data_IF_239712334423
#
_entry.id   IF_239712334423
#
_cell.length_a   1.000
_cell.length_b   1.000
_cell.length_c   1.000
_cell.angle_alpha   90.00
_cell.angle_beta   90.00
_cell.angle_gamma   90.00
#
_symmetry.space_group_name_H-M   'P 1'
#
loop_
_entity.id
_entity.type
_entity.pdbx_description
1 polymer ?
2 non-polymer ?
3 non-polymer ?
4 non-polymer ?
5 non-polymer ?
6 water ?
#
# COMPACT_ATOMS: atom_id res chain seq x y z
N UNK A 3 17.28 -11.46 -12.01
CA UNK A 3 16.54 -12.69 -11.78
C UNK A 3 15.19 -12.49 -11.06
N UNK A 4 15.14 -11.67 -9.97
CA UNK A 4 13.85 -11.44 -9.32
C UNK A 4 12.83 -10.77 -10.24
N UNK A 5 13.17 -9.59 -10.75
CA UNK A 5 12.26 -8.86 -11.64
C UNK A 5 12.00 -9.63 -12.92
N UNK A 6 13.02 -10.32 -13.43
CA UNK A 6 12.84 -11.07 -14.67
C UNK A 6 11.87 -12.23 -14.48
N UNK A 7 11.95 -12.90 -13.33
CA UNK A 7 11.00 -13.98 -13.03
C UNK A 7 9.61 -13.44 -12.70
N UNK A 8 9.54 -12.26 -12.07
CA UNK A 8 8.23 -11.70 -11.72
C UNK A 8 7.44 -11.36 -12.97
N UNK A 9 8.11 -10.87 -14.01
CA UNK A 9 7.41 -10.50 -15.24
C UNK A 9 7.03 -11.72 -16.08
N UNK A 10 7.81 -12.80 -15.98
CA UNK A 10 7.41 -14.03 -16.66
C UNK A 10 6.13 -14.60 -16.06
N UNK A 11 6.04 -14.64 -14.73
CA UNK A 11 4.84 -15.15 -14.08
C UNK A 11 3.65 -14.27 -14.39
N UNK A 12 3.86 -12.96 -14.55
CA UNK A 12 2.77 -12.08 -14.98
C UNK A 12 2.19 -12.54 -16.30
N UNK A 13 3.05 -12.87 -17.27
CA UNK A 13 2.58 -13.38 -18.55
C UNK A 13 1.79 -14.66 -18.37
N UNK A 14 2.27 -15.55 -17.49
CA UNK A 14 1.56 -16.80 -17.25
C UNK A 14 0.19 -16.54 -16.63
N UNK A 15 0.14 -15.65 -15.63
CA UNK A 15 -1.13 -15.33 -14.99
C UNK A 15 -2.08 -14.67 -15.98
N UNK A 16 -1.57 -13.71 -16.75
CA UNK A 16 -2.41 -13.01 -17.71
C UNK A 16 -2.99 -13.98 -18.74
N UNK A 17 -2.17 -14.88 -19.26
CA UNK A 17 -2.65 -15.82 -20.26
C UNK A 17 -3.74 -16.73 -19.70
N UNK A 18 -3.57 -17.20 -18.45
CA UNK A 18 -4.61 -18.02 -17.85
C UNK A 18 -5.91 -17.26 -17.70
N UNK A 19 -5.85 -16.07 -17.11
CA UNK A 19 -7.07 -15.29 -16.87
C UNK A 19 -7.79 -14.99 -18.17
N UNK A 20 -7.05 -14.61 -19.21
CA UNK A 20 -7.68 -14.25 -20.48
C UNK A 20 -8.20 -15.48 -21.23
N UNK A 21 -7.44 -16.57 -21.23
CA UNK A 21 -7.93 -17.79 -21.86
C UNK A 21 -9.16 -18.31 -21.14
N UNK A 22 -9.19 -18.21 -19.81
CA UNK A 22 -10.35 -18.62 -19.04
C UNK A 22 -11.60 -17.85 -19.47
N UNK A 23 -11.47 -16.54 -19.62
CA UNK A 23 -12.59 -15.74 -20.12
C UNK A 23 -13.03 -16.20 -21.50
N UNK A 24 -12.06 -16.49 -22.37
CA UNK A 24 -12.40 -16.93 -23.72
C UNK A 24 -13.05 -18.31 -23.71
N UNK A 25 -12.49 -19.25 -22.95
CA UNK A 25 -12.90 -20.64 -23.03
C UNK A 25 -14.03 -20.99 -22.07
N UNK A 26 -14.18 -20.26 -20.96
CA UNK A 26 -15.19 -20.58 -19.96
C UNK A 26 -16.21 -19.48 -19.73
N UNK A 27 -15.95 -18.24 -20.14
CA UNK A 27 -16.87 -17.14 -19.91
C UNK A 27 -17.41 -16.56 -21.21
N UNK A 28 -17.13 -17.22 -22.34
CA UNK A 28 -17.75 -16.89 -23.62
C UNK A 28 -17.37 -15.49 -24.11
N UNK A 29 -16.15 -15.04 -23.81
CA UNK A 29 -15.75 -13.69 -24.17
C UNK A 29 -15.23 -13.62 -25.59
N UNK A 30 -15.65 -12.58 -26.31
CA UNK A 30 -15.23 -12.36 -27.68
C UNK A 30 -13.82 -11.78 -27.73
N UNK A 31 -13.10 -12.00 -28.83
CA UNK A 31 -11.70 -11.52 -28.91
C UNK A 31 -11.54 -10.02 -28.69
N UNK A 32 -12.44 -9.20 -29.23
CA UNK A 32 -12.33 -7.76 -29.04
C UNK A 32 -12.31 -7.39 -27.56
N UNK A 33 -13.16 -8.02 -26.75
CA UNK A 33 -13.16 -7.70 -25.33
C UNK A 33 -11.97 -8.34 -24.60
N UNK A 34 -11.45 -9.47 -25.11
CA UNK A 34 -10.27 -10.06 -24.50
C UNK A 34 -9.07 -9.14 -24.67
N UNK A 35 -8.87 -8.62 -25.89
CA UNK A 35 -7.77 -7.70 -26.12
C UNK A 35 -7.95 -6.40 -25.33
N UNK A 36 -9.20 -5.94 -25.19
CA UNK A 36 -9.47 -4.78 -24.37
C UNK A 36 -9.11 -5.02 -22.91
N UNK A 37 -9.34 -6.23 -22.41
CA UNK A 37 -9.00 -6.52 -21.03
C UNK A 37 -7.50 -6.75 -20.85
N UNK A 38 -6.83 -7.33 -21.85
CA UNK A 38 -5.38 -7.41 -21.81
C UNK A 38 -4.75 -6.02 -21.70
N UNK A 39 -5.25 -5.07 -22.50
CA UNK A 39 -4.73 -3.71 -22.45
C UNK A 39 -5.03 -3.05 -21.11
N UNK A 40 -6.24 -3.23 -20.59
CA UNK A 40 -6.60 -2.65 -19.30
C UNK A 40 -5.74 -3.23 -18.18
N UNK A 41 -5.52 -4.54 -18.22
CA UNK A 41 -4.68 -5.17 -17.20
C UNK A 41 -3.26 -4.63 -17.25
N UNK A 42 -2.68 -4.56 -18.45
CA UNK A 42 -1.33 -4.03 -18.60
C UNK A 42 -1.24 -2.59 -18.10
N UNK A 43 -2.25 -1.77 -18.41
CA UNK A 43 -2.22 -0.36 -18.05
C UNK A 43 -2.31 -0.15 -16.54
N UNK A 44 -3.14 -0.93 -15.87
CA UNK A 44 -3.40 -0.71 -14.45
C UNK A 44 -2.42 -1.45 -13.54
N UNK A 45 -1.85 -2.56 -14.01
CA UNK A 45 -1.02 -3.41 -13.16
C UNK A 45 0.47 -3.23 -13.38
N UNK A 46 0.88 -2.83 -14.57
CA UNK A 46 2.30 -2.65 -14.88
C UNK A 46 2.65 -1.17 -14.82
N UNK A 47 3.95 -0.89 -14.65
CA UNK A 47 4.48 0.45 -14.67
C UNK A 47 4.95 0.95 -13.32
N UNK A 48 4.42 0.40 -12.23
CA UNK A 48 4.86 0.79 -10.91
C UNK A 48 6.24 0.25 -10.57
N UNK A 49 6.57 0.21 -9.28
CA UNK A 49 7.88 -0.27 -8.85
C UNK A 49 7.84 -1.72 -8.35
N UNK A 50 6.64 -2.26 -8.12
CA UNK A 50 6.45 -3.67 -7.74
C UNK A 50 7.07 -3.98 -6.38
N UNK A 51 7.16 -2.97 -5.50
CA UNK A 51 7.79 -3.19 -4.20
C UNK A 51 7.02 -4.20 -3.36
N UNK A 52 5.68 -4.14 -3.40
CA UNK A 52 4.89 -5.11 -2.65
C UNK A 52 5.07 -6.52 -3.22
N UNK A 53 5.06 -6.64 -4.55
CA UNK A 53 5.13 -7.96 -5.15
C UNK A 53 6.50 -8.60 -5.03
N UNK A 54 7.56 -7.82 -5.24
CA UNK A 54 8.90 -8.37 -5.12
C UNK A 54 9.24 -8.71 -3.68
N UNK A 55 8.59 -8.05 -2.71
CA UNK A 55 8.84 -8.37 -1.31
C UNK A 55 8.41 -9.79 -0.99
N UNK A 56 7.34 -10.28 -1.61
CA UNK A 56 6.91 -11.65 -1.40
C UNK A 56 8.00 -12.61 -1.88
N UNK A 57 8.61 -12.31 -3.03
CA UNK A 57 9.67 -13.16 -3.57
C UNK A 57 10.89 -13.14 -2.65
N UNK A 58 11.33 -11.94 -2.26
CA UNK A 58 12.53 -11.81 -1.45
C UNK A 58 12.38 -12.51 -0.11
N UNK A 59 11.18 -12.45 0.48
CA UNK A 59 10.94 -13.20 1.71
C UNK A 59 11.01 -14.69 1.44
N UNK A 60 10.47 -15.15 0.31
CA UNK A 60 10.43 -16.57 0.02
C UNK A 60 11.83 -17.14 -0.19
N UNK A 61 12.71 -16.40 -0.86
CA UNK A 61 14.05 -16.91 -1.12
C UNK A 61 14.91 -16.89 0.14
N UNK A 62 14.63 -15.98 1.07
CA UNK A 62 15.38 -15.95 2.32
C UNK A 62 14.98 -17.07 3.27
N UNK A 63 13.86 -17.75 3.02
CA UNK A 63 13.39 -18.80 3.90
C UNK A 63 13.70 -20.20 3.39
N UNK A 64 13.89 -20.38 2.08
CA UNK A 64 14.38 -21.64 1.57
C UNK A 64 15.89 -21.79 1.75
N UNK A 65 16.58 -20.73 2.18
CA UNK A 65 18.00 -20.81 2.50
C UNK A 65 18.26 -21.19 3.94
N UNK A 66 17.24 -21.12 4.80
CA UNK A 66 17.38 -21.52 6.20
C UNK A 66 15.97 -21.79 6.74
N UNK A 67 15.49 -23.01 6.54
CA UNK A 67 14.17 -23.40 6.98
C UNK A 67 14.12 -23.55 8.50
N UNK A 77 15.14 -28.62 -4.07
CA UNK A 77 15.00 -28.92 -5.47
C UNK A 77 13.62 -28.59 -6.02
N UNK A 78 12.70 -29.54 -5.91
CA UNK A 78 11.35 -29.32 -6.42
C UNK A 78 10.59 -28.34 -5.53
N UNK A 79 10.82 -28.38 -4.22
CA UNK A 79 10.14 -27.45 -3.33
C UNK A 79 10.60 -26.02 -3.57
N UNK A 80 11.84 -25.82 -4.02
CA UNK A 80 12.32 -24.46 -4.29
C UNK A 80 11.55 -23.82 -5.43
N UNK A 81 11.53 -24.48 -6.59
CA UNK A 81 10.87 -23.91 -7.77
C UNK A 81 9.40 -23.64 -7.53
N UNK A 82 8.73 -24.48 -6.73
CA UNK A 82 7.30 -24.31 -6.49
C UNK A 82 7.03 -23.15 -5.55
N UNK A 83 7.79 -23.05 -4.46
CA UNK A 83 7.58 -21.97 -3.51
C UNK A 83 7.85 -20.62 -4.16
N UNK A 84 8.87 -20.56 -5.03
CA UNK A 84 9.17 -19.32 -5.72
C UNK A 84 8.06 -18.95 -6.70
N UNK A 85 7.49 -19.93 -7.39
CA UNK A 85 6.37 -19.65 -8.27
C UNK A 85 5.14 -19.23 -7.48
N UNK A 86 4.88 -19.89 -6.35
CA UNK A 86 3.79 -19.48 -5.49
C UNK A 86 3.99 -18.06 -4.97
N UNK A 87 5.24 -17.71 -4.65
CA UNK A 87 5.52 -16.35 -4.19
C UNK A 87 5.22 -15.33 -5.28
N UNK A 88 5.54 -15.67 -6.53
CA UNK A 88 5.28 -14.75 -7.63
C UNK A 88 3.80 -14.54 -7.85
N UNK A 89 3.00 -15.60 -7.70
CA UNK A 89 1.55 -15.44 -7.82
C UNK A 89 1.01 -14.58 -6.69
N UNK A 90 1.54 -14.76 -5.48
CA UNK A 90 1.11 -13.93 -4.35
C UNK A 90 1.55 -12.49 -4.54
N UNK A 91 2.71 -12.27 -5.13
CA UNK A 91 3.14 -10.92 -5.42
C UNK A 91 2.20 -10.21 -6.38
N UNK A 92 1.76 -10.92 -7.42
CA UNK A 92 0.83 -10.30 -8.35
C UNK A 92 -0.56 -10.14 -7.77
N UNK A 93 -0.94 -10.96 -6.78
CA UNK A 93 -2.20 -10.72 -6.09
C UNK A 93 -2.21 -9.35 -5.43
N UNK A 94 -1.09 -8.96 -4.79
CA UNK A 94 -1.04 -7.66 -4.13
C UNK A 94 -0.95 -6.54 -5.15
N UNK A 95 -0.20 -6.76 -6.24
CA UNK A 95 -0.12 -5.73 -7.28
C UNK A 95 -1.48 -5.50 -7.92
N UNK A 96 -2.23 -6.58 -8.18
CA UNK A 96 -3.58 -6.42 -8.71
C UNK A 96 -4.49 -5.73 -7.70
N UNK A 97 -4.33 -6.07 -6.42
CA UNK A 97 -5.07 -5.38 -5.37
C UNK A 97 -4.71 -3.89 -5.34
N UNK A 98 -3.42 -3.57 -5.47
CA UNK A 98 -3.02 -2.17 -5.54
C UNK A 98 -3.59 -1.49 -6.78
N UNK A 99 -3.59 -2.18 -7.93
CA UNK A 99 -4.21 -1.64 -9.13
C UNK A 99 -5.70 -1.38 -8.90
N UNK A 100 -6.36 -2.29 -8.18
CA UNK A 100 -7.78 -2.12 -7.87
C UNK A 100 -8.02 -0.89 -7.00
N UNK A 101 -7.18 -0.66 -5.99
CA UNK A 101 -7.33 0.53 -5.14
C UNK A 101 -7.08 1.80 -5.94
N UNK A 102 -6.13 1.78 -6.87
CA UNK A 102 -5.82 2.99 -7.64
C UNK A 102 -6.97 3.35 -8.59
N UNK A 103 -7.59 2.35 -9.22
CA UNK A 103 -8.75 2.61 -10.06
C UNK A 103 -9.88 3.19 -9.23
N UNK A 104 -10.10 2.65 -8.02
CA UNK A 104 -11.13 3.18 -7.13
C UNK A 104 -10.85 4.65 -6.81
N UNK A 105 -9.56 5.00 -6.67
CA UNK A 105 -9.21 6.39 -6.38
C UNK A 105 -9.47 7.29 -7.59
N UNK A 106 -9.19 6.78 -8.80
CA UNK A 106 -9.41 7.60 -9.99
C UNK A 106 -10.88 7.92 -10.19
N UNK A 107 -11.78 7.02 -9.78
CA UNK A 107 -13.21 7.27 -9.93
C UNK A 107 -13.64 8.45 -9.06
N UNK A 108 -12.99 8.64 -7.90
CA UNK A 108 -13.41 9.69 -6.98
C UNK A 108 -13.11 11.07 -7.54
N UNK A 109 -11.88 11.28 -8.04
CA UNK A 109 -11.46 12.61 -8.46
C UNK A 109 -11.77 12.91 -9.92
N UNK A 110 -12.12 11.91 -10.74
CA UNK A 110 -12.47 12.17 -12.13
C UNK A 110 -13.79 12.92 -12.27
N UNK A 111 -14.61 12.99 -11.22
CA UNK A 111 -15.86 13.73 -11.27
C UNK A 111 -16.31 14.12 -9.87
N UNK A 123 -27.88 10.44 -19.88
CA UNK A 123 -26.96 9.66 -20.72
C UNK A 123 -25.94 8.91 -19.88
N UNK A 124 -25.76 7.62 -20.15
CA UNK A 124 -24.81 6.82 -19.36
C UNK A 124 -23.37 7.12 -19.77
N UNK A 125 -22.55 7.47 -18.79
CA UNK A 125 -21.14 7.75 -19.02
C UNK A 125 -20.38 6.42 -19.07
N UNK A 126 -20.04 5.99 -20.29
CA UNK A 126 -19.45 4.67 -20.46
C UNK A 126 -18.05 4.58 -19.88
N UNK A 127 -17.35 5.71 -19.70
CA UNK A 127 -16.02 5.64 -19.13
C UNK A 127 -16.06 5.42 -17.62
N UNK A 128 -17.03 6.03 -16.93
CA UNK A 128 -17.18 5.79 -15.49
C UNK A 128 -17.72 4.39 -15.23
N UNK A 129 -18.61 3.92 -16.11
CA UNK A 129 -19.07 2.53 -16.03
C UNK A 129 -17.92 1.56 -16.20
N UNK A 130 -17.03 1.82 -17.16
CA UNK A 130 -15.94 0.90 -17.40
C UNK A 130 -14.88 0.99 -16.31
N UNK A 131 -14.72 2.15 -15.68
CA UNK A 131 -13.78 2.27 -14.57
C UNK A 131 -14.26 1.49 -13.35
N UNK A 132 -15.54 1.63 -13.02
CA UNK A 132 -16.11 0.81 -11.95
C UNK A 132 -15.94 -0.66 -12.27
N UNK A 133 -16.30 -1.06 -13.49
CA UNK A 133 -16.14 -2.45 -13.90
C UNK A 133 -14.68 -2.89 -13.79
N UNK A 134 -13.75 -2.06 -14.26
CA UNK A 134 -12.31 -2.36 -14.10
C UNK A 134 -11.96 -2.63 -12.65
N UNK A 135 -12.47 -1.80 -11.72
CA UNK A 135 -12.15 -2.00 -10.32
C UNK A 135 -12.64 -3.34 -9.80
N UNK A 136 -13.84 -3.76 -10.24
CA UNK A 136 -14.37 -5.05 -9.82
C UNK A 136 -13.55 -6.20 -10.43
N UNK A 137 -13.20 -6.09 -11.71
CA UNK A 137 -12.43 -7.15 -12.35
C UNK A 137 -11.07 -7.31 -11.70
N UNK A 138 -10.41 -6.20 -11.36
CA UNK A 138 -9.06 -6.30 -10.81
C UNK A 138 -9.08 -7.02 -9.48
N UNK A 139 -10.09 -6.76 -8.65
CA UNK A 139 -10.19 -7.46 -7.37
C UNK A 139 -10.53 -8.93 -7.57
N UNK A 140 -11.48 -9.23 -8.46
CA UNK A 140 -11.84 -10.62 -8.71
C UNK A 140 -10.67 -11.41 -9.27
N UNK A 141 -9.82 -10.77 -10.07
CA UNK A 141 -8.65 -11.44 -10.62
C UNK A 141 -7.71 -11.93 -9.52
N UNK A 142 -7.64 -11.22 -8.38
CA UNK A 142 -6.81 -11.70 -7.28
C UNK A 142 -7.34 -13.02 -6.74
N UNK A 143 -8.66 -13.17 -6.69
CA UNK A 143 -9.26 -14.44 -6.27
C UNK A 143 -9.07 -15.51 -7.34
N UNK A 144 -9.28 -15.16 -8.61
CA UNK A 144 -9.23 -16.16 -9.68
C UNK A 144 -7.84 -16.76 -9.81
N UNK A 145 -6.80 -15.94 -9.74
CA UNK A 145 -5.45 -16.47 -9.87
C UNK A 145 -5.03 -17.27 -8.65
N UNK A 146 -5.59 -16.95 -7.47
CA UNK A 146 -5.30 -17.73 -6.28
C UNK A 146 -6.00 -19.08 -6.32
N UNK A 147 -7.29 -19.09 -6.68
CA UNK A 147 -8.06 -20.33 -6.75
C UNK A 147 -7.53 -21.28 -7.81
N UNK A 148 -6.75 -20.79 -8.78
CA UNK A 148 -6.18 -21.66 -9.81
C UNK A 148 -4.81 -22.18 -9.40
N UNK A 149 -3.84 -21.28 -9.28
CA UNK A 149 -2.46 -21.71 -9.04
C UNK A 149 -2.26 -22.31 -7.67
N UNK A 150 -3.15 -22.05 -6.71
CA UNK A 150 -3.07 -22.61 -5.38
C UNK A 150 -4.18 -23.62 -5.10
N UNK A 151 -4.83 -24.13 -6.16
CA UNK A 151 -6.00 -24.99 -5.98
C UNK A 151 -5.67 -26.21 -5.13
N UNK A 152 -4.47 -26.77 -5.30
CA UNK A 152 -4.03 -27.93 -4.54
C UNK A 152 -3.10 -27.59 -3.39
N UNK A 153 -3.00 -26.31 -3.03
CA UNK A 153 -2.15 -26.01 -1.88
C UNK A 153 -2.97 -26.09 -0.60
N UNK A 154 -2.41 -26.67 0.47
CA UNK A 154 -3.13 -26.71 1.74
C UNK A 154 -3.36 -25.34 2.36
N UNK A 155 -2.54 -24.35 2.02
CA UNK A 155 -2.64 -23.02 2.61
C UNK A 155 -3.62 -22.10 1.88
N UNK A 156 -4.32 -22.60 0.86
CA UNK A 156 -5.18 -21.74 0.06
C UNK A 156 -6.25 -21.05 0.92
N UNK A 157 -6.86 -21.80 1.84
CA UNK A 157 -7.94 -21.21 2.63
C UNK A 157 -7.41 -20.18 3.62
N UNK A 158 -6.31 -20.49 4.29
CA UNK A 158 -5.69 -19.51 5.18
C UNK A 158 -5.18 -18.30 4.40
N UNK A 159 -4.73 -18.51 3.17
CA UNK A 159 -4.25 -17.41 2.34
C UNK A 159 -5.38 -16.46 1.99
N UNK A 160 -6.52 -17.00 1.54
CA UNK A 160 -7.64 -16.14 1.17
C UNK A 160 -8.17 -15.36 2.36
N UNK A 161 -8.26 -15.99 3.53
CA UNK A 161 -8.81 -15.33 4.71
C UNK A 161 -7.96 -14.14 5.11
N UNK A 162 -6.65 -14.33 5.21
CA UNK A 162 -5.76 -13.22 5.57
C UNK A 162 -5.77 -12.15 4.48
N UNK A 163 -5.84 -12.57 3.22
CA UNK A 163 -5.94 -11.60 2.12
C UNK A 163 -7.25 -10.83 2.19
N UNK A 164 -8.37 -11.53 2.41
CA UNK A 164 -9.66 -10.85 2.51
C UNK A 164 -9.72 -9.93 3.72
N UNK A 165 -9.05 -10.30 4.82
CA UNK A 165 -9.11 -9.49 6.02
C UNK A 165 -8.24 -8.23 5.88
N UNK A 166 -7.12 -8.33 5.17
CA UNK A 166 -6.29 -7.15 4.94
C UNK A 166 -6.98 -6.18 3.98
N UNK A 167 -7.64 -6.71 2.96
CA UNK A 167 -8.41 -5.85 2.05
C UNK A 167 -9.53 -5.13 2.79
N UNK A 168 -10.22 -5.84 3.69
CA UNK A 168 -11.21 -5.20 4.55
C UNK A 168 -10.59 -4.11 5.40
N UNK A 169 -9.44 -4.41 6.02
CA UNK A 169 -8.73 -3.42 6.82
C UNK A 169 -8.45 -2.16 6.03
N UNK A 170 -8.07 -2.32 4.76
CA UNK A 170 -7.72 -1.16 3.94
C UNK A 170 -8.94 -0.29 3.65
N UNK A 171 -10.10 -0.92 3.45
CA UNK A 171 -11.33 -0.15 3.23
C UNK A 171 -11.75 0.59 4.50
N UNK A 172 -11.55 -0.03 5.66
CA UNK A 172 -11.80 0.65 6.92
C UNK A 172 -10.88 1.85 7.06
N UNK A 173 -9.61 1.69 6.66
CA UNK A 173 -8.67 2.80 6.75
C UNK A 173 -8.99 3.93 5.79
N UNK A 174 -9.55 3.60 4.63
CA UNK A 174 -9.99 4.65 3.71
C UNK A 174 -11.16 5.43 4.30
N UNK A 175 -12.04 4.78 5.04
CA UNK A 175 -13.12 5.50 5.73
C UNK A 175 -12.55 6.47 6.76
N UNK A 176 -11.59 6.02 7.57
CA UNK A 176 -10.95 6.90 8.55
C UNK A 176 -10.30 8.09 7.85
N UNK A 177 -9.68 7.86 6.70
CA UNK A 177 -8.96 8.92 6.00
C UNK A 177 -9.92 9.93 5.37
N UNK A 178 -10.93 9.42 4.65
CA UNK A 178 -11.82 10.28 3.87
C UNK A 178 -12.69 11.14 4.77
N UNK A 179 -12.97 10.68 5.99
CA UNK A 179 -13.87 11.38 6.90
C UNK A 179 -13.15 12.05 8.07
N UNK A 180 -11.83 12.20 7.98
CA UNK A 180 -11.09 12.71 9.14
C UNK A 180 -11.36 14.19 9.42
N UNK A 181 -12.08 14.89 8.54
CA UNK A 181 -12.35 16.31 8.72
C UNK A 181 -13.83 16.61 8.95
N UNK A 182 -14.68 15.59 9.07
CA UNK A 182 -16.11 15.82 9.24
C UNK A 182 -16.67 15.01 10.40
N UNK A 183 -18.00 14.97 10.51
CA UNK A 183 -18.71 14.06 11.41
C UNK A 183 -19.53 13.11 10.55
N UNK A 184 -19.20 11.81 10.63
CA UNK A 184 -19.87 10.80 9.81
C UNK A 184 -21.36 10.72 10.14
N UNK A 185 -22.21 11.10 9.18
CA UNK A 185 -23.64 11.12 9.40
C UNK A 185 -24.27 9.76 9.12
N UNK A 198 -13.56 20.42 10.72
CA UNK A 198 -13.42 19.75 12.01
C UNK A 198 -11.99 19.26 12.18
N UNK A 199 -11.39 19.57 13.34
CA UNK A 199 -10.00 19.21 13.61
C UNK A 199 -9.85 18.37 14.88
N UNK A 200 -10.97 17.84 15.40
CA UNK A 200 -10.92 17.07 16.63
C UNK A 200 -10.11 15.79 16.45
N UNK A 201 -10.21 15.15 15.29
CA UNK A 201 -9.48 13.92 15.04
C UNK A 201 -8.09 14.15 14.46
N UNK A 202 -7.63 15.41 14.46
CA UNK A 202 -6.27 15.74 13.99
C UNK A 202 -5.29 15.55 15.15
N UNK A 203 -5.09 14.28 15.50
CA UNK A 203 -4.16 13.88 16.56
C UNK A 203 -3.17 12.88 15.99
N UNK A 204 -2.06 12.70 16.70
CA UNK A 204 -1.02 11.79 16.25
C UNK A 204 -1.47 10.34 16.36
N UNK A 205 -2.25 10.00 17.38
CA UNK A 205 -2.74 8.63 17.50
C UNK A 205 -3.73 8.30 16.38
N UNK A 206 -4.59 9.25 16.01
CA UNK A 206 -5.51 8.99 14.90
C UNK A 206 -4.78 8.97 13.58
N UNK A 207 -3.75 9.83 13.43
CA UNK A 207 -2.94 9.77 12.23
C UNK A 207 -2.32 8.39 12.06
N UNK A 208 -1.84 7.80 13.15
CA UNK A 208 -1.27 6.45 13.07
C UNK A 208 -2.35 5.42 12.77
N UNK A 209 -3.57 5.62 13.29
CA UNK A 209 -4.67 4.72 12.95
C UNK A 209 -4.94 4.73 11.46
N UNK A 210 -4.95 5.92 10.85
CA UNK A 210 -5.18 6.02 9.42
C UNK A 210 -4.08 5.30 8.65
N UNK A 211 -2.82 5.62 8.97
CA UNK A 211 -1.70 5.01 8.27
C UNK A 211 -1.72 3.50 8.43
N UNK A 212 -1.97 3.02 9.65
CA UNK A 212 -1.97 1.59 9.92
C UNK A 212 -2.97 0.87 9.02
N UNK A 213 -4.23 1.30 9.03
CA UNK A 213 -5.26 0.58 8.30
C UNK A 213 -5.21 0.87 6.81
N UNK A 214 -5.03 2.14 6.43
CA UNK A 214 -5.12 2.50 5.02
C UNK A 214 -3.91 2.06 4.22
N UNK A 215 -2.73 1.96 4.84
CA UNK A 215 -1.54 1.73 4.05
C UNK A 215 -0.67 0.58 4.57
N UNK A 216 -0.39 0.57 5.88
CA UNK A 216 0.63 -0.32 6.41
C UNK A 216 0.26 -1.79 6.21
N UNK A 217 -0.99 -2.15 6.53
CA UNK A 217 -1.37 -3.56 6.53
C UNK A 217 -1.19 -4.21 5.17
N UNK A 218 -1.57 -3.54 4.09
CA UNK A 218 -1.49 -4.17 2.78
C UNK A 218 -0.18 -3.89 2.05
N UNK A 219 0.51 -2.81 2.40
CA UNK A 219 1.77 -2.50 1.74
C UNK A 219 2.97 -3.15 2.43
N UNK A 220 2.93 -3.28 3.75
CA UNK A 220 4.07 -3.80 4.49
C UNK A 220 3.81 -5.13 5.17
N UNK A 221 2.66 -5.29 5.84
CA UNK A 221 2.41 -6.55 6.52
C UNK A 221 2.01 -7.66 5.55
N UNK A 222 1.14 -7.35 4.59
CA UNK A 222 0.63 -8.39 3.69
C UNK A 222 1.71 -9.06 2.87
N UNK A 223 2.67 -8.36 2.25
CA UNK A 223 3.70 -9.09 1.50
C UNK A 223 4.57 -9.95 2.39
N UNK A 224 4.86 -9.48 3.61
CA UNK A 224 5.62 -10.29 4.54
C UNK A 224 4.85 -11.56 4.91
N UNK A 225 3.58 -11.42 5.25
CA UNK A 225 2.78 -12.59 5.65
C UNK A 225 2.66 -13.57 4.49
N UNK A 226 2.42 -13.07 3.27
CA UNK A 226 2.29 -13.98 2.13
C UNK A 226 3.62 -14.66 1.83
N UNK A 227 4.73 -13.96 2.00
CA UNK A 227 6.03 -14.58 1.82
C UNK A 227 6.31 -15.68 2.82
N UNK A 228 5.72 -15.59 4.01
CA UNK A 228 5.87 -16.63 5.02
C UNK A 228 4.92 -17.80 4.77
N UNK A 229 3.75 -17.54 4.17
CA UNK A 229 2.77 -18.60 3.96
C UNK A 229 3.25 -19.56 2.88
N UNK A 230 3.61 -19.04 1.70
CA UNK A 230 4.08 -19.91 0.63
C UNK A 230 5.39 -20.59 0.99
N UNK A 231 6.16 -20.04 1.93
CA UNK A 231 7.39 -20.66 2.40
C UNK A 231 7.16 -21.58 3.59
N UNK A 232 5.90 -21.85 3.95
CA UNK A 232 5.46 -22.70 5.06
C UNK A 232 5.93 -22.23 6.43
N UNK A 233 6.61 -21.09 6.53
CA UNK A 233 7.15 -20.62 7.80
C UNK A 233 6.27 -19.56 8.45
N UNK A 234 4.94 -19.68 8.31
CA UNK A 234 4.05 -18.73 8.95
C UNK A 234 4.08 -18.84 10.47
N UNK A 235 3.86 -20.02 11.09
CA UNK A 235 3.86 -20.11 12.54
C UNK A 235 5.24 -20.13 13.19
N UNK A 236 6.31 -19.84 12.44
CA UNK A 236 7.66 -19.87 12.97
C UNK A 236 8.21 -18.49 13.29
N UNK A 237 7.37 -17.45 13.26
CA UNK A 237 7.81 -16.08 13.47
C UNK A 237 6.98 -15.46 14.59
N UNK A 238 7.55 -14.46 15.25
CA UNK A 238 6.82 -13.65 16.20
C UNK A 238 6.02 -12.62 15.43
N UNK A 239 4.70 -12.83 15.33
CA UNK A 239 3.85 -11.93 14.56
C UNK A 239 3.77 -10.55 15.21
N UNK A 240 3.86 -10.49 16.54
CA UNK A 240 3.77 -9.20 17.21
C UNK A 240 4.86 -8.24 16.77
N UNK A 241 6.12 -8.69 16.81
CA UNK A 241 7.22 -7.87 16.33
C UNK A 241 7.04 -7.58 14.85
N UNK A 242 6.52 -8.55 14.09
CA UNK A 242 6.28 -8.34 12.67
C UNK A 242 5.16 -7.32 12.45
N UNK A 243 4.04 -7.49 13.17
CA UNK A 243 2.97 -6.50 13.11
C UNK A 243 3.45 -5.12 13.52
N UNK A 244 4.45 -5.04 14.40
CA UNK A 244 4.91 -3.75 14.89
C UNK A 244 5.86 -3.09 13.90
N UNK A 245 6.74 -3.87 13.26
CA UNK A 245 7.62 -3.31 12.24
C UNK A 245 6.83 -2.82 11.04
N UNK A 246 5.81 -3.57 10.62
CA UNK A 246 5.00 -3.16 9.47
C UNK A 246 4.37 -1.79 9.71
N UNK A 247 3.77 -1.59 10.88
CA UNK A 247 3.16 -0.30 11.19
C UNK A 247 4.20 0.80 11.22
N UNK A 248 5.37 0.54 11.82
CA UNK A 248 6.39 1.57 11.94
C UNK A 248 6.98 1.94 10.59
N UNK A 249 7.21 0.95 9.73
CA UNK A 249 7.69 1.24 8.39
C UNK A 249 6.64 1.97 7.57
N UNK A 250 5.37 1.59 7.71
CA UNK A 250 4.32 2.35 7.04
C UNK A 250 4.25 3.78 7.54
N UNK A 251 4.39 3.97 8.84
CA UNK A 251 4.41 5.31 9.41
C UNK A 251 5.60 6.12 8.89
N UNK A 252 6.79 5.53 8.92
CA UNK A 252 7.97 6.19 8.35
C UNK A 252 7.73 6.58 6.91
N UNK A 253 7.20 5.65 6.10
CA UNK A 253 6.96 5.91 4.69
C UNK A 253 5.92 7.00 4.49
N UNK A 254 4.86 7.00 5.30
CA UNK A 254 3.78 7.97 5.10
C UNK A 254 4.17 9.37 5.54
N UNK A 255 4.99 9.50 6.60
CA UNK A 255 5.43 10.82 7.03
C UNK A 255 6.28 11.47 5.95
N UNK A 256 7.25 10.71 5.41
CA UNK A 256 8.05 11.22 4.29
C UNK A 256 7.16 11.57 3.11
N UNK A 257 6.13 10.75 2.85
CA UNK A 257 5.23 11.03 1.73
C UNK A 257 4.45 12.32 1.97
N UNK A 258 4.04 12.58 3.22
CA UNK A 258 3.27 13.77 3.53
C UNK A 258 4.10 15.04 3.33
N UNK A 259 5.37 15.01 3.74
CA UNK A 259 6.23 16.18 3.58
C UNK A 259 6.50 16.44 2.10
N UNK A 260 6.75 15.38 1.33
CA UNK A 260 7.02 15.55 -0.09
C UNK A 260 5.79 16.08 -0.82
N UNK A 261 4.60 15.63 -0.42
CA UNK A 261 3.38 16.13 -1.04
C UNK A 261 3.27 17.64 -0.92
N UNK A 262 3.82 18.22 0.15
CA UNK A 262 3.66 19.64 0.43
C UNK A 262 4.79 20.50 -0.12
N UNK A 263 6.02 20.01 -0.17
CA UNK A 263 7.16 20.84 -0.53
C UNK A 263 7.93 20.37 -1.76
N UNK A 264 7.89 19.08 -2.08
CA UNK A 264 8.56 18.60 -3.28
C UNK A 264 7.83 19.10 -4.52
N UNK A 265 8.50 19.78 -5.44
CA UNK A 265 7.80 20.35 -6.60
C UNK A 265 7.22 19.26 -7.49
N UNK A 266 6.19 19.57 -8.27
CA UNK A 266 5.48 18.52 -9.02
C UNK A 266 6.36 17.75 -10.00
N UNK A 267 7.25 18.44 -10.72
CA UNK A 267 8.11 17.74 -11.66
C UNK A 267 9.10 16.81 -10.97
N UNK A 268 9.37 17.02 -9.69
CA UNK A 268 10.22 16.13 -8.92
C UNK A 268 9.44 15.12 -8.10
N UNK A 269 8.20 15.44 -7.73
CA UNK A 269 7.37 14.51 -6.98
C UNK A 269 6.68 13.50 -7.89
N UNK A 270 6.32 13.92 -9.11
CA UNK A 270 5.60 13.07 -10.03
C UNK A 270 4.12 13.37 -10.12
N UNK A 271 3.57 14.14 -9.18
CA UNK A 271 2.17 14.52 -9.20
C UNK A 271 2.06 15.93 -8.62
N UNK A 272 0.83 16.42 -8.55
CA UNK A 272 0.54 17.69 -7.90
C UNK A 272 0.12 17.40 -6.47
N UNK A 273 0.87 17.94 -5.51
CA UNK A 273 0.53 17.74 -4.11
C UNK A 273 -0.74 18.49 -3.75
N UNK A 274 -1.66 17.81 -3.05
CA UNK A 274 -2.98 18.38 -2.83
C UNK A 274 -3.50 18.14 -1.41
N UNK A 275 -2.64 17.82 -0.45
CA UNK A 275 -3.12 17.53 0.90
C UNK A 275 -3.73 18.76 1.56
N UNK A 276 -3.11 19.93 1.39
CA UNK A 276 -3.65 21.14 2.01
C UNK A 276 -5.05 21.42 1.47
N UNK A 277 -5.19 21.43 0.14
CA UNK A 277 -6.50 21.68 -0.46
C UNK A 277 -7.53 20.64 -0.02
N UNK A 278 -7.13 19.37 0.03
CA UNK A 278 -8.05 18.30 0.40
C UNK A 278 -8.23 18.17 1.91
N UNK A 279 -7.60 19.05 2.70
CA UNK A 279 -7.75 19.06 4.15
C UNK A 279 -7.41 17.70 4.76
N UNK A 280 -6.34 17.09 4.28
CA UNK A 280 -5.98 15.76 4.76
C UNK A 280 -5.42 15.83 6.17
N UNK A 281 -5.61 14.74 6.92
CA UNK A 281 -5.01 14.60 8.24
C UNK A 281 -3.58 14.11 8.04
N UNK A 282 -2.71 15.05 7.66
CA UNK A 282 -1.33 14.75 7.36
C UNK A 282 -0.44 14.93 8.58
N UNK A 283 0.75 14.35 8.52
CA UNK A 283 1.70 14.48 9.62
C UNK A 283 2.07 15.94 9.86
N UNK A 284 2.13 16.75 8.81
CA UNK A 284 2.43 18.17 8.99
C UNK A 284 1.33 18.87 9.75
N UNK A 285 0.07 18.56 9.45
CA UNK A 285 -1.05 19.25 10.08
C UNK A 285 -1.14 18.91 11.56
N UNK A 286 -1.00 17.63 11.91
CA UNK A 286 -1.16 17.24 13.31
C UNK A 286 0.03 17.68 14.15
N UNK A 287 1.22 17.76 13.54
CA UNK A 287 2.38 18.24 14.27
C UNK A 287 2.33 19.75 14.46
N UNK A 288 1.84 20.47 13.45
CA UNK A 288 1.69 21.91 13.56
C UNK A 288 0.71 22.28 14.67
N UNK A 289 -0.44 21.60 14.72
CA UNK A 289 -1.47 21.97 15.68
C UNK A 289 -1.01 21.77 17.12
N UNK A 290 -0.07 20.86 17.35
CA UNK A 290 0.41 20.65 18.71
C UNK A 290 1.33 21.76 19.18
N UNK A 291 2.04 22.43 18.27
CA UNK A 291 3.04 23.42 18.67
C UNK A 291 2.71 24.84 18.21
N UNK A 292 1.53 25.07 17.65
CA UNK A 292 1.16 26.39 17.17
C UNK A 292 0.52 27.21 18.29
N UNK A 293 0.63 28.54 18.15
CA UNK A 293 -0.03 29.45 19.07
C UNK A 293 -1.51 29.57 18.72
N UNK A 294 -2.28 30.12 19.67
CA UNK A 294 -3.72 30.22 19.48
C UNK A 294 -4.08 30.98 18.23
N UNK A 295 -3.41 32.12 17.98
CA UNK A 295 -3.71 32.91 16.80
C UNK A 295 -3.23 32.21 15.53
N UNK A 296 -2.12 31.48 15.61
CA UNK A 296 -1.64 30.73 14.44
C UNK A 296 -2.61 29.60 14.09
N UNK A 297 -3.12 28.89 15.09
CA UNK A 297 -4.11 27.85 14.82
C UNK A 297 -5.33 28.44 14.14
N UNK A 298 -5.79 29.61 14.60
CA UNK A 298 -6.89 30.29 13.93
C UNK A 298 -6.52 30.63 12.49
N UNK A 299 -5.26 30.99 12.26
CA UNK A 299 -4.81 31.28 10.90
C UNK A 299 -4.71 30.00 10.08
N UNK A 300 -4.31 28.90 10.70
CA UNK A 300 -4.29 27.62 10.01
C UNK A 300 -5.70 27.15 9.69
N UNK A 301 -6.59 27.18 10.69
CA UNK A 301 -7.96 26.72 10.46
C UNK A 301 -8.69 27.56 9.43
N UNK A 302 -8.34 28.84 9.31
CA UNK A 302 -9.00 29.70 8.34
C UNK A 302 -8.50 29.49 6.92
N UNK A 303 -7.33 28.86 6.75
CA UNK A 303 -6.72 28.70 5.44
C UNK A 303 -6.66 27.24 4.97
N UNK A 304 -6.92 26.28 5.85
CA UNK A 304 -6.75 24.88 5.50
C UNK A 304 -7.97 24.37 4.74
N UNK A 305 -7.72 23.49 3.77
CA UNK A 305 -8.81 22.90 3.02
C UNK A 305 -9.39 23.79 1.93
N UNK A 306 -8.60 24.70 1.39
CA UNK A 306 -9.06 25.62 0.35
C UNK A 306 -8.22 25.46 -0.90
N UNK A 307 -8.82 25.78 -2.05
CA UNK A 307 -8.12 25.74 -3.32
C UNK A 307 -7.39 27.00 -3.68
N UNK A 308 -7.63 28.10 -2.99
CA UNK A 308 -6.98 29.37 -3.31
C UNK A 308 -5.47 29.27 -3.11
N UNK A 309 -4.73 29.77 -4.09
CA UNK A 309 -3.27 29.64 -4.09
C UNK A 309 -2.64 30.33 -2.89
N UNK A 310 -3.20 31.45 -2.45
CA UNK A 310 -2.62 32.20 -1.34
C UNK A 310 -2.91 31.53 0.00
N UNK A 311 -4.05 30.86 0.14
CA UNK A 311 -4.34 30.16 1.38
C UNK A 311 -3.45 28.93 1.53
N UNK A 312 -3.25 28.18 0.43
CA UNK A 312 -2.33 27.05 0.45
C UNK A 312 -0.91 27.52 0.79
N UNK A 313 -0.48 28.61 0.16
CA UNK A 313 0.84 29.16 0.47
C UNK A 313 0.92 29.67 1.91
N UNK A 314 -0.18 30.17 2.45
CA UNK A 314 -0.19 30.56 3.85
C UNK A 314 0.03 29.35 4.76
N UNK A 315 -0.56 28.21 4.40
CA UNK A 315 -0.38 26.99 5.18
C UNK A 315 1.08 26.53 5.11
N UNK A 316 1.67 26.53 3.90
CA UNK A 316 3.08 26.19 3.78
C UNK A 316 3.96 27.19 4.52
N UNK A 317 3.56 28.46 4.55
CA UNK A 317 4.30 29.45 5.33
C UNK A 317 4.28 29.10 6.81
N UNK A 318 3.11 28.70 7.33
CA UNK A 318 3.00 28.31 8.74
C UNK A 318 3.85 27.08 9.03
N UNK A 319 3.82 26.09 8.13
CA UNK A 319 4.64 24.90 8.32
C UNK A 319 6.12 25.24 8.39
N UNK A 320 6.59 26.09 7.47
CA UNK A 320 7.99 26.48 7.46
C UNK A 320 8.35 27.26 8.72
N UNK A 321 7.55 28.25 9.08
CA UNK A 321 7.86 29.08 10.25
C UNK A 321 7.75 28.31 11.56
N UNK A 322 7.01 27.21 11.58
CA UNK A 322 6.92 26.37 12.78
C UNK A 322 8.09 25.41 12.91
N UNK A 323 9.09 25.51 12.01
CA UNK A 323 10.26 24.64 12.04
C UNK A 323 9.85 23.16 11.97
N UNK A 324 8.87 22.86 11.11
CA UNK A 324 8.39 21.49 11.01
C UNK A 324 9.40 20.58 10.33
N UNK A 325 10.21 21.13 9.42
CA UNK A 325 11.24 20.34 8.77
C UNK A 325 12.23 19.77 9.78
N UNK A 326 12.60 20.58 10.78
CA UNK A 326 13.56 20.11 11.77
C UNK A 326 12.97 19.01 12.62
N UNK A 327 11.66 19.06 12.86
CA UNK A 327 10.98 17.98 13.58
C UNK A 327 10.83 16.75 12.71
N UNK A 328 10.69 16.93 11.39
CA UNK A 328 10.57 15.79 10.49
C UNK A 328 11.81 14.90 10.54
N UNK A 329 13.00 15.52 10.52
CA UNK A 329 14.24 14.74 10.55
C UNK A 329 14.34 13.94 11.84
N UNK A 330 14.01 14.57 12.98
CA UNK A 330 14.12 13.88 14.25
C UNK A 330 13.07 12.78 14.38
N UNK A 331 11.84 13.05 13.93
CA UNK A 331 10.78 12.05 14.04
C UNK A 331 11.14 10.78 13.26
N UNK A 332 11.60 10.94 12.02
CA UNK A 332 12.03 9.79 11.24
C UNK A 332 13.19 9.05 11.89
N UNK A 333 14.10 9.77 12.52
CA UNK A 333 15.24 9.14 13.17
C UNK A 333 14.79 8.20 14.28
N UNK A 334 13.86 8.66 15.12
CA UNK A 334 13.39 7.84 16.22
C UNK A 334 12.62 6.62 15.72
N UNK A 335 11.84 6.79 14.65
CA UNK A 335 11.19 5.64 14.03
C UNK A 335 12.24 4.68 13.48
N UNK A 336 13.25 5.22 12.78
CA UNK A 336 14.32 4.38 12.26
C UNK A 336 15.03 3.63 13.38
N UNK A 337 15.24 4.29 14.51
CA UNK A 337 15.83 3.60 15.66
C UNK A 337 14.92 2.50 16.16
N UNK A 338 13.61 2.76 16.22
CA UNK A 338 12.67 1.71 16.58
C UNK A 338 12.67 0.59 15.55
N UNK A 339 12.91 0.91 14.28
CA UNK A 339 12.97 -0.12 13.26
C UNK A 339 14.28 -0.88 13.35
N UNK A 340 15.41 -0.15 13.31
CA UNK A 340 16.72 -0.78 13.36
C UNK A 340 16.94 -1.63 14.61
N UNK A 341 16.07 -1.51 15.61
CA UNK A 341 16.17 -2.31 16.83
C UNK A 341 15.06 -3.35 16.97
N UNK A 342 13.94 -3.19 16.28
CA UNK A 342 12.87 -4.19 16.37
C UNK A 342 13.14 -5.40 15.50
N UNK A 343 13.94 -5.25 14.43
CA UNK A 343 14.31 -6.38 13.61
C UNK A 343 15.15 -7.39 14.40
N UNK A 344 15.81 -6.94 15.46
CA UNK A 344 16.67 -7.83 16.23
C UNK A 344 15.85 -8.84 17.03
N UNK A 345 14.75 -8.40 17.63
CA UNK A 345 13.86 -9.34 18.30
C UNK A 345 13.36 -10.41 17.34
N UNK A 346 13.16 -10.04 16.07
CA UNK A 346 12.62 -10.98 15.09
C UNK A 346 13.63 -12.06 14.70
N UNK A 347 14.92 -11.71 14.69
CA UNK A 347 15.94 -12.66 14.25
C UNK A 347 16.34 -13.66 15.32
N UNK A 348 15.92 -13.45 16.57
CA UNK A 348 16.27 -14.40 17.62
C UNK A 348 15.57 -15.74 17.43
N UNK A 349 14.39 -15.73 16.82
CA UNK A 349 13.67 -16.97 16.51
C UNK A 349 13.43 -17.18 15.03
N UNK A 350 13.58 -16.15 14.19
CA UNK A 350 13.41 -16.27 12.74
C UNK A 350 14.49 -15.45 12.08
N UNK A 351 15.68 -16.03 11.88
CA UNK A 351 16.82 -15.25 11.39
C UNK A 351 16.72 -14.83 9.93
N UNK A 352 16.39 -15.77 9.04
CA UNK A 352 16.32 -15.45 7.63
C UNK A 352 15.24 -14.43 7.30
N UNK A 353 14.15 -14.43 8.08
CA UNK A 353 13.10 -13.42 7.90
C UNK A 353 13.65 -12.02 8.05
N UNK A 354 14.47 -11.79 9.08
CA UNK A 354 14.95 -10.45 9.39
C UNK A 354 15.80 -9.87 8.26
N UNK A 355 16.46 -10.72 7.49
CA UNK A 355 17.28 -10.23 6.39
C UNK A 355 16.42 -9.54 5.33
N UNK A 356 15.27 -10.13 5.00
CA UNK A 356 14.40 -9.54 3.99
C UNK A 356 13.72 -8.28 4.51
N UNK A 357 13.35 -8.27 5.79
CA UNK A 357 12.72 -7.09 6.37
C UNK A 357 13.67 -5.90 6.33
N UNK A 358 14.98 -6.16 6.44
CA UNK A 358 15.96 -5.09 6.34
C UNK A 358 15.99 -4.49 4.94
N UNK A 359 15.96 -5.35 3.91
CA UNK A 359 15.91 -4.85 2.54
C UNK A 359 14.64 -4.06 2.28
N UNK A 360 13.50 -4.57 2.77
CA UNK A 360 12.26 -3.80 2.66
C UNK A 360 12.38 -2.45 3.34
N UNK A 361 12.99 -2.42 4.53
CA UNK A 361 13.23 -1.15 5.21
C UNK A 361 14.20 -0.29 4.42
N UNK A 362 15.18 -0.90 3.75
CA UNK A 362 16.09 -0.13 2.93
C UNK A 362 15.40 0.59 1.78
N UNK A 363 14.40 -0.05 1.20
CA UNK A 363 13.61 0.62 0.15
C UNK A 363 12.92 1.85 0.70
N UNK A 364 12.44 1.78 1.93
CA UNK A 364 11.77 2.91 2.57
C UNK A 364 12.79 3.98 2.97
X LIG B 1 10.11 24.39 2.92
X LIG B 1 10.33 22.95 3.41
X LIG B 1 9.62 22.46 4.51
X LIG B 1 11.23 22.11 2.75
X LIG B 1 11.44 20.80 3.20
X LIG B 1 10.72 20.32 4.30
X LIG B 1 9.81 21.15 4.95
X LIG B 1 10.91 19.08 4.72
X LIG B 1 9.20 25.08 3.86
X LIG B 1 8.92 20.55 6.32
X LIG C 1 -19.16 -19.85 -15.77
X LIG C 1 -19.38 -18.59 -14.96
X LIG C 1 -17.74 -20.33 -15.57
X LIG C 1 -20.12 -20.91 -15.30
X LIG C 1 -19.39 -19.56 -17.23
X LIG D 1 3.87 -2.81 -5.04
X LIG E 1 -2.84 10.54 5.14
X LIG E 1 -1.92 9.64 5.94
X LIG E 1 -3.47 9.74 4.03
X LIG E 1 -2.03 11.67 4.55
X LIG E 1 -3.91 11.10 6.04
X LIG F 1 -5.29 2.38 -0.43
X LIG F 1 -5.87 2.71 0.79
X LIG F 1 -4.87 3.70 -1.11
X LIG F 1 -3.88 4.36 -0.38
X LIG F 1 -4.39 3.30 -2.51
X LIG F 1 -4.11 4.48 -3.18
#
# INVERSE_FOLDING_TARGET
GPMPMQMFMQVYDEIQMFLLEELELKFDMDPNRVRYLRKMMDTTCLGGKYNRGLTVIDVAESLLSLSPNNNGEEDDGARRKRVLHDACVCGWMIEFLQAHYLVEDDIMDNSVTRRGKPCWYRHPDVTVQCAINDGLLLKSWTHMMAMHFFADRPFLQDLLCRFNRVDYTTAVGQLYDVTSMFDSNKLDPDVSQPTTTDFAEFTLSNYKRIVKYKTAYYTYLLPLVMGLIVSEALPTVDMGVTEELAMLMGEYFQVQDDVMDCFTPPERLGKVGTDIQDAKCSWLAVTFLAKASSAQVAEFKANYGSGDSEKVATVRRLYEEADLQGDYVAYEAAVAEQVKELIEKLRLCSPGFAASVETLWGKTYKRQK
PK7 C2 C3 C10 C4 C5 C6 C8 F7 N1 CL9
PO4 P O1 O2 O3 O4
NA NA
PO4 P O1 O2 O3 O4
GOL C1 O1 C2 O2 C3 O3
#
